data_IF_141203560956
#
_entry.id   IF_141203560956
#
_cell.length_a   1.000
_cell.length_b   1.000
_cell.length_c   1.000
_cell.angle_alpha   90.00
_cell.angle_beta   90.00
_cell.angle_gamma   90.00
#
_symmetry.space_group_name_H-M   'P 1'
#
loop_
_entity.id
_entity.type
_entity.pdbx_description
1 polymer ?
#
# COMPACT_ATOMS: atom_id res chain seq x y z
N UNK A 1 2.97 -11.94 -26.60
CA UNK A 1 2.16 -11.09 -27.11
C UNK A 1 2.63 -9.95 -26.74
N UNK A 2 3.13 -8.85 -27.52
CA UNK A 2 3.44 -7.31 -27.00
C UNK A 2 2.26 -6.81 -27.28
N UNK A 3 1.73 -6.38 -25.65
CA UNK A 3 0.96 -5.47 -25.83
C UNK A 3 1.81 -3.88 -25.74
N UNK A 4 1.35 -2.77 -26.81
CA UNK A 4 1.81 -1.40 -26.75
C UNK A 4 0.93 -0.71 -26.01
N UNK A 5 1.10 0.71 -25.41
CA UNK A 5 0.50 1.48 -24.61
C UNK A 5 -0.56 2.05 -25.53
N UNK A 6 -0.62 1.77 -26.98
CA UNK A 6 -1.65 2.26 -27.72
C UNK A 6 -2.50 1.51 -28.05
N UNK A 7 -2.52 -0.09 -27.33
CA UNK A 7 -3.54 -1.16 -27.50
C UNK A 7 -5.08 -0.87 -26.28
N UNK A 8 -4.29 0.35 -25.95
CA UNK A 8 -5.72 0.81 -24.84
C UNK A 8 -6.77 1.10 -26.20
N UNK A 9 -7.82 0.16 -26.56
CA UNK A 9 -9.14 0.59 -26.97
C UNK A 9 -9.59 1.72 -26.01
N UNK A 10 -9.86 3.36 -26.94
CA UNK A 10 -10.79 3.86 -26.40
C UNK A 10 -12.27 2.87 -26.66
N UNK A 11 -13.17 2.28 -25.51
CA UNK A 11 -14.12 1.80 -26.11
C UNK A 11 -15.16 2.71 -25.65
N UNK A 12 -15.81 3.41 -26.92
CA UNK A 12 -16.99 3.76 -26.95
C UNK A 12 -17.98 3.17 -26.43
N UNK A 13 -18.10 2.96 -25.04
CA UNK A 13 -19.07 2.19 -24.79
C UNK A 13 -20.70 2.88 -24.60
N UNK A 14 -21.53 3.22 -24.67
CA UNK A 14 -22.25 3.49 -25.20
C UNK A 14 -22.97 3.18 -23.86
N UNK A 15 -23.39 3.49 -22.90
CA UNK A 15 -24.22 3.06 -21.67
C UNK A 15 -23.90 3.69 -20.25
N UNK A 16 -25.15 3.50 -19.39
CA UNK A 16 -25.36 5.10 -18.59
C UNK A 16 -23.73 4.50 -17.16
N UNK A 17 -22.61 4.16 -17.57
CA UNK A 17 -21.58 3.95 -16.53
C UNK A 17 -20.38 4.24 -16.90
N UNK A 18 -20.02 5.18 -17.86
CA UNK A 18 -18.90 5.88 -18.16
C UNK A 18 -19.23 7.52 -18.17
N UNK A 19 -18.33 7.14 -16.42
CA UNK A 19 -17.79 8.64 -16.06
C UNK A 19 -16.76 8.66 -16.07
N UNK A 20 -15.87 8.16 -16.99
CA UNK A 20 -14.10 7.77 -16.97
C UNK A 20 -13.58 8.53 -18.10
N UNK A 21 -14.06 9.30 -19.13
CA UNK A 21 -13.59 10.37 -20.06
C UNK A 21 -14.22 11.08 -20.37
N UNK A 22 -13.97 12.70 -19.59
CA UNK A 22 -14.46 13.53 -20.54
C UNK A 22 -14.11 13.66 -21.79
N UNK A 23 -15.22 13.58 -23.27
CA UNK A 23 -14.42 13.60 -24.32
C UNK A 23 -13.86 15.24 -24.26
N UNK A 24 -12.70 15.36 -25.33
CA UNK A 24 -11.96 16.81 -25.11
C UNK A 24 -13.29 17.70 -25.92
N UNK A 25 -13.89 18.34 -24.75
CA UNK A 25 -15.13 18.88 -24.67
C UNK A 25 -14.79 20.26 -24.87
N UNK A 26 -15.29 20.11 -26.66
CA UNK A 26 -15.30 21.94 -26.54
C UNK A 26 -16.42 22.51 -26.27
N UNK A 27 -16.68 23.07 -24.94
CA UNK A 27 -17.82 23.68 -24.77
C UNK A 27 -17.71 24.97 -25.11
N UNK A 28 -18.99 25.51 -25.57
CA UNK A 28 -19.12 26.94 -25.83
C UNK A 28 -20.18 27.25 -25.44
N UNK A 29 -19.69 28.64 -24.25
CA UNK A 29 -20.51 29.26 -23.77
C UNK A 29 -21.52 30.27 -24.66
N UNK A 30 -23.17 30.23 -24.41
CA UNK A 30 -23.65 31.52 -24.87
C UNK A 30 -23.77 32.19 -24.11
N UNK A 31 -23.57 33.54 -24.64
CA UNK A 31 -23.51 34.71 -23.49
C UNK A 31 -25.48 35.06 -24.21
N UNK A 32 -25.99 35.54 -23.07
CA UNK A 32 -26.74 36.38 -23.45
C UNK A 32 -26.92 38.20 -24.09
N UNK A 33 -25.57 38.11 -24.39
CA UNK A 33 -25.54 39.78 -25.10
C UNK A 33 -24.59 39.40 -26.02
N UNK A 34 -24.26 40.05 -27.07
CA UNK A 34 -23.53 40.29 -27.75
C UNK A 34 -21.78 40.17 -27.94
N UNK A 35 -21.32 38.97 -27.05
CA UNK A 35 -20.14 38.72 -27.03
C UNK A 35 -19.57 37.65 -27.54
N UNK A 36 -18.45 37.62 -28.54
CA UNK A 36 -18.49 36.35 -28.76
C UNK A 36 -17.79 34.92 -28.21
N UNK A 37 -18.26 33.50 -28.43
CA UNK A 37 -18.69 32.76 -27.74
C UNK A 37 -16.75 32.32 -27.44
N UNK A 38 -16.82 32.58 -26.04
CA UNK A 38 -15.07 31.83 -25.39
C UNK A 38 -15.28 30.53 -26.15
N UNK A 39 -14.02 29.73 -26.36
CA UNK A 39 -13.76 28.47 -26.35
C UNK A 39 -13.10 28.01 -25.45
N UNK A 40 -13.48 26.96 -24.03
CA UNK A 40 -12.92 26.44 -23.26
C UNK A 40 -12.68 25.52 -23.61
N UNK A 41 -11.21 25.17 -24.09
CA UNK A 41 -10.11 23.59 -24.33
C UNK A 41 -10.42 23.06 -22.54
N UNK A 42 -10.80 21.70 -22.53
CA UNK A 42 -10.22 20.97 -21.62
C UNK A 42 -9.80 20.08 -21.72
N UNK A 43 -8.31 20.21 -21.32
CA UNK A 43 -7.29 19.12 -21.27
C UNK A 43 -7.42 18.14 -20.36
N UNK A 44 -7.84 17.03 -21.08
CA UNK A 44 -7.87 15.73 -19.92
C UNK A 44 -6.18 15.78 -19.60
N UNK A 45 -6.29 15.30 -18.67
CA UNK A 45 -4.64 14.79 -17.63
C UNK A 45 -4.69 13.81 -18.04
N UNK A 46 -3.24 13.48 -18.70
CA UNK A 46 -2.93 12.32 -18.73
C UNK A 46 -2.25 11.21 -18.03
N UNK A 47 -2.80 10.09 -17.76
CA UNK A 47 -2.88 9.52 -16.66
C UNK A 47 -0.98 9.40 -16.31
N UNK A 48 0.05 9.41 -16.79
CA UNK A 48 1.52 9.46 -16.95
C UNK A 48 1.76 10.54 -16.52
N UNK A 49 0.73 11.77 -16.31
CA UNK A 49 1.22 13.06 -15.70
C UNK A 49 1.03 13.03 -13.85
N UNK A 50 -0.04 11.83 -14.13
CA UNK A 50 -0.40 11.86 -12.54
C UNK A 50 0.96 12.00 -11.33
N UNK A 51 2.35 11.12 -11.51
CA UNK A 51 3.20 11.35 -10.90
C UNK A 51 4.10 13.07 -10.76
N UNK A 52 3.78 13.63 -11.93
CA UNK A 52 4.19 15.32 -11.79
C UNK A 52 3.51 16.00 -11.18
N UNK A 53 2.17 15.49 -11.16
CA UNK A 53 1.22 16.19 -10.06
C UNK A 53 1.73 15.75 -8.31
N UNK A 54 1.85 14.54 -8.29
CA UNK A 54 1.93 14.39 -6.90
C UNK A 54 3.39 14.87 -6.54
N UNK A 55 4.11 15.14 -7.37
CA UNK A 55 5.75 15.95 -6.77
C UNK A 55 5.34 17.05 -6.50
N UNK A 56 4.58 17.58 -7.59
CA UNK A 56 4.29 19.07 -7.22
C UNK A 56 3.40 19.61 -5.80
N UNK A 57 2.98 18.38 -5.10
CA UNK A 57 2.44 18.15 -3.92
C UNK A 57 3.63 18.18 -2.69
N UNK A 58 4.72 17.77 -3.11
CA UNK A 58 5.73 17.02 -2.06
C UNK A 58 5.34 15.82 -1.83
N UNK A 59 4.69 14.55 -2.95
CA UNK A 59 4.33 13.40 -2.36
C UNK A 59 5.18 12.03 -3.41
N UNK A 60 6.49 12.66 -2.90
CA UNK A 60 7.59 11.69 -3.82
C UNK A 60 7.81 10.54 -3.87
N UNK A 61 7.39 9.61 -2.60
CA UNK A 61 7.20 8.61 -2.72
C UNK A 61 6.05 7.68 -3.13
N UNK A 62 4.66 8.56 -3.32
CA UNK A 62 3.78 8.12 -4.12
C UNK A 62 3.80 8.65 -5.60
N UNK A 63 4.49 9.12 -6.10
CA UNK A 63 5.32 9.32 -7.55
C UNK A 63 5.68 8.70 -7.85
N UNK A 64 6.43 8.01 -7.11
CA UNK A 64 8.02 6.82 -7.40
C UNK A 64 7.17 5.77 -7.52
N UNK A 65 6.36 5.57 -6.89
CA UNK A 65 5.70 4.15 -6.93
C UNK A 65 4.94 3.65 -7.49
N UNK A 66 3.96 4.80 -8.53
CA UNK A 66 3.22 4.72 -9.85
C UNK A 66 4.28 5.13 -10.90
N UNK A 67 4.60 6.09 -10.82
CA UNK A 67 5.89 5.83 -11.80
C UNK A 67 6.66 4.45 -12.31
N UNK A 68 7.11 3.72 -11.18
CA UNK A 68 7.56 2.26 -11.57
C UNK A 68 6.56 1.47 -11.70
N UNK A 69 5.66 1.56 -11.52
CA UNK A 69 4.19 0.87 -12.45
C UNK A 69 4.11 1.40 -13.51
N UNK A 70 4.05 2.71 -13.35
CA UNK A 70 3.83 3.30 -14.79
C UNK A 70 4.74 2.11 -16.22
N UNK A 71 6.77 2.08 -15.61
CA UNK A 71 7.41 2.08 -16.40
C UNK A 71 7.79 0.63 -16.36
N UNK A 72 7.34 -0.68 -15.17
CA UNK A 72 7.17 -1.66 -15.12
C UNK A 72 6.59 -2.13 -16.70
N UNK A 73 6.80 -3.88 -17.06
CA UNK A 73 6.56 -4.10 -17.84
C UNK A 73 4.83 -4.19 -17.78
N UNK A 74 3.86 -4.61 -18.62
CA UNK A 74 2.69 -4.95 -18.32
C UNK A 74 2.66 -6.46 -17.55
N UNK A 75 1.89 -6.40 -16.41
CA UNK A 75 1.80 -7.94 -15.57
C UNK A 75 0.99 -7.65 -14.55
N UNK A 76 -0.14 -8.40 -14.55
CA UNK A 76 -1.53 -8.60 -13.60
C UNK A 76 -1.43 -9.26 -12.85
N UNK A 77 -0.53 -8.56 -11.36
CA UNK A 77 -0.82 -9.89 -10.05
C UNK A 77 -1.99 -10.57 -10.02
N UNK A 78 -1.44 -12.58 -9.73
CA UNK A 78 -2.80 -13.20 -9.98
C UNK A 78 -3.75 -12.42 -8.60
N UNK A 79 -5.26 -12.42 -8.98
CA UNK A 79 -6.02 -11.89 -7.78
C UNK A 79 -5.94 -12.71 -6.22
N UNK A 80 -5.74 -14.16 -6.56
CA UNK A 80 -5.62 -15.23 -5.56
C UNK A 80 -4.46 -14.62 -4.98
N UNK A 81 -3.58 -14.14 -5.13
CA UNK A 81 -2.42 -13.52 -4.87
C UNK A 81 -2.41 -12.68 -2.98
N UNK A 82 -3.58 -12.00 -3.07
CA UNK A 82 -4.52 -11.49 -2.24
C UNK A 82 -4.80 -11.82 -1.19
N UNK A 83 -4.82 -13.43 -0.95
CA UNK A 83 -5.43 -13.99 -0.19
C UNK A 83 -4.11 -14.73 0.84
N UNK A 84 -3.74 -14.59 1.94
CA UNK A 84 -2.53 -15.03 2.51
C UNK A 84 -2.16 -16.32 2.46
N UNK A 85 -2.83 -17.50 2.30
CA UNK A 85 -2.98 -19.07 1.77
C UNK A 85 -2.10 -18.76 0.06
N UNK A 86 -2.70 -18.28 -0.39
CA UNK A 86 -2.01 -18.25 -1.98
C UNK A 86 -1.14 -17.25 -2.17
N UNK A 87 -0.74 -16.36 -1.39
CA UNK A 87 0.66 -15.61 -1.31
C UNK A 87 2.09 -16.54 -2.06
N UNK A 88 2.17 -15.82 -2.99
CA UNK A 88 3.74 -16.86 -3.30
C UNK A 88 4.85 -16.76 -2.12
N UNK A 89 5.80 -17.69 -2.05
CA UNK A 89 7.26 -17.14 -1.16
C UNK A 89 7.49 -16.04 -1.33
N UNK A 90 7.82 -15.21 -0.28
CA UNK A 90 8.43 -13.75 -0.63
C UNK A 90 9.63 -13.94 -1.34
N UNK A 91 10.99 -14.87 -1.26
CA UNK A 91 11.85 -15.12 -1.72
C UNK A 91 11.87 -15.66 -3.03
N UNK A 92 10.36 -16.04 -4.11
CA UNK A 92 10.71 -16.45 -5.19
C UNK A 92 9.84 -15.23 -5.97
N UNK A 93 9.82 -14.10 -5.54
CA UNK A 93 9.33 -13.10 -5.92
C UNK A 93 10.40 -12.40 -6.80
N UNK A 94 10.47 -11.90 -8.34
CA UNK A 94 11.73 -11.42 -9.35
C UNK A 94 11.48 -9.73 -8.35
N UNK A 95 12.92 -9.06 -8.84
CA UNK A 95 12.69 -7.42 -8.53
C UNK A 95 11.49 -6.88 -9.28
N UNK A 96 11.14 -7.28 -10.17
CA UNK A 96 10.14 -6.40 -10.96
C UNK A 96 8.49 -6.66 -10.40
N UNK A 97 8.39 -7.40 -9.66
CA UNK A 97 6.91 -8.00 -9.12
C UNK A 97 7.15 -7.77 -7.29
N UNK A 98 8.28 -6.87 -6.80
CA UNK A 98 8.64 -6.41 -5.47
C UNK A 98 9.70 -5.55 -5.20
N UNK A 99 9.20 -4.34 -5.31
CA UNK A 99 9.98 -2.94 -4.79
C UNK A 99 10.54 -3.39 -3.05
N UNK A 100 11.60 -3.04 -3.21
CA UNK A 100 12.21 -3.05 -1.53
C UNK A 100 12.77 -2.12 -1.49
N UNK A 101 12.51 -1.03 -2.23
CA UNK A 101 13.38 0.07 -2.37
C UNK A 101 12.78 1.83 -2.35
N UNK A 102 11.55 2.07 -2.70
CA UNK A 102 10.62 3.36 -2.86
C UNK A 102 10.31 3.08 -1.26
N UNK A 103 9.39 2.65 -0.72
CA UNK A 103 8.72 2.59 0.48
C UNK A 103 9.87 1.87 1.48
N UNK A 104 10.32 2.98 2.04
CA UNK A 104 11.75 2.87 3.18
C UNK A 104 10.99 3.29 4.77
N UNK A 105 11.21 2.20 5.64
CA UNK A 105 10.43 2.12 7.08
C UNK A 105 11.16 4.16 7.88
N UNK A 106 12.11 4.44 7.25
CA UNK A 106 12.79 6.08 7.63
C UNK A 106 11.38 7.19 7.51
N UNK A 107 11.26 6.45 5.85
CA UNK A 107 9.86 7.69 5.04
C UNK A 107 8.80 7.89 6.06
N UNK A 108 8.18 5.99 6.35
CA UNK A 108 6.96 5.76 6.92
C UNK A 108 6.96 5.97 8.52
N UNK A 109 8.20 6.42 8.87
CA UNK A 109 8.20 6.90 10.58
C UNK A 109 8.08 8.20 10.48
N UNK A 110 7.61 9.08 9.69
CA UNK A 110 7.47 10.57 9.46
C UNK A 110 6.22 10.66 10.14
N UNK A 111 5.26 9.69 9.42
CA UNK A 111 3.51 9.59 9.68
C UNK A 111 2.89 8.95 11.08
N UNK A 112 2.17 9.82 11.38
CA UNK A 112 2.08 9.44 13.28
C UNK A 112 0.91 7.98 12.92
N UNK A 113 0.39 7.83 11.62
CA UNK A 113 -0.41 6.32 12.02
C UNK A 113 0.58 5.47 11.77
N UNK A 114 1.56 5.32 11.56
CA UNK A 114 2.66 4.41 11.10
C UNK A 114 3.40 4.36 12.43
N UNK A 115 3.45 5.07 12.92
CA UNK A 115 4.01 5.13 14.59
C UNK A 115 3.36 3.97 15.39
N UNK A 116 1.65 4.95 15.36
CA UNK A 116 1.09 4.62 15.93
C UNK A 116 0.91 2.65 15.83
N UNK A 117 0.82 2.50 14.56
CA UNK A 117 0.90 0.80 13.50
C UNK A 117 2.52 0.20 14.46
N UNK A 118 3.38 0.76 14.81
CA UNK A 118 4.08 0.14 15.60
C UNK A 118 4.01 -0.36 16.52
N UNK A 119 3.41 0.83 17.44
CA UNK A 119 3.42 0.61 18.72
C UNK A 119 2.21 -0.22 19.00
N UNK A 120 1.22 -0.56 18.16
CA UNK A 120 0.50 -1.54 18.36
C UNK A 120 0.74 -3.05 17.72
N UNK A 121 1.72 -2.80 16.75
CA UNK A 121 2.55 -4.47 16.27
C UNK A 121 3.34 -4.86 17.59
N UNK A 122 4.24 -4.09 18.28
CA UNK A 122 5.09 -4.11 19.33
C UNK A 122 3.87 -4.72 20.79
N UNK A 123 2.69 -4.33 20.81
CA UNK A 123 1.70 -4.52 22.07
C UNK A 123 1.35 -6.80 21.28
N UNK A 124 1.43 -6.62 20.74
CA UNK A 124 0.79 -7.89 19.70
C UNK A 124 2.09 -8.90 19.52
N UNK A 125 3.03 -8.40 20.40
CA UNK A 125 4.45 -9.98 20.25
C UNK A 125 3.90 -11.36 21.13
N UNK A 126 2.89 -10.88 22.02
CA UNK A 126 2.91 -12.26 23.20
C UNK A 126 1.36 -12.53 23.34
N UNK A 127 0.37 -12.16 22.21
CA UNK A 127 -0.78 -12.59 21.89
C UNK A 127 -0.48 -14.12 21.60
N UNK A 128 -1.32 -15.15 21.87
CA UNK A 128 -1.28 -16.48 21.73
C UNK A 128 -1.07 -16.86 20.23
N UNK A 129 -1.69 -15.94 18.96
CA UNK A 129 -1.43 -15.98 17.61
C UNK A 129 -0.16 -15.82 16.84
N UNK A 130 0.52 -15.27 18.04
CA UNK A 130 1.97 -14.75 18.05
C UNK A 130 3.20 -15.68 18.17
N UNK A 131 2.59 -16.36 19.63
CA UNK A 131 2.99 -17.79 20.11
C UNK A 131 3.19 -18.43 19.33
N UNK A 132 1.93 -19.01 19.02
CA UNK A 132 1.58 -19.79 18.02
C UNK A 132 2.61 -19.75 16.78
N UNK A 133 2.91 -18.73 16.11
CA UNK A 133 3.54 -18.68 14.98
C UNK A 133 5.39 -18.80 14.84
N UNK A 134 5.84 -18.04 16.44
CA UNK A 134 7.08 -18.19 16.79
C UNK A 134 7.36 -19.60 16.73
N UNK A 135 6.51 -20.05 17.72
CA UNK A 135 6.93 -21.86 17.60
C UNK A 135 7.02 -22.78 16.27
N UNK A 136 5.68 -21.99 15.41
CA UNK A 136 6.05 -22.60 14.24
C UNK A 136 7.10 -22.76 13.59
N UNK A 137 7.98 -21.12 13.43
CA UNK A 137 9.02 -21.18 12.64
C UNK A 137 10.21 -21.74 13.13
N UNK A 138 9.98 -21.36 14.75
CA UNK A 138 11.27 -22.21 15.57
C UNK A 138 11.33 -23.45 14.97
N UNK A 139 10.09 -24.66 14.92
CA UNK A 139 10.52 -26.04 13.96
C UNK A 139 10.75 -25.97 13.08
N UNK A 140 9.97 -25.11 11.58
CA UNK A 140 10.85 -24.96 10.51
C UNK A 140 12.26 -24.86 10.62
N UNK A 141 12.80 -24.01 11.33
CA UNK A 141 13.87 -23.71 11.41
C UNK A 141 14.88 -25.13 12.17
N UNK A 142 14.43 -26.07 12.43
CA UNK A 142 15.10 -26.80 12.88
C UNK A 142 14.97 -27.00 14.91
N UNK A 143 14.59 -26.08 15.03
CA UNK A 143 14.80 -26.18 16.93
C UNK A 143 13.64 -27.32 17.43
N UNK A 144 14.09 -28.81 18.26
CA UNK A 144 13.34 -29.87 18.41
C UNK A 144 13.20 -29.47 19.97
N UNK A 145 13.73 -28.82 21.02
CA UNK A 145 13.25 -28.63 22.27
C UNK A 145 14.10 -29.25 23.04
N UNK A 146 15.28 -29.23 22.56
CA UNK A 146 16.34 -29.56 23.70
C UNK A 146 17.50 -28.94 23.80
N UNK A 147 17.96 -27.86 22.84
CA UNK A 147 19.40 -26.85 22.73
C UNK A 147 18.54 -25.37 22.88
N UNK A 148 19.38 -24.52 23.37
CA UNK A 148 19.63 -22.96 22.40
C UNK A 148 19.74 -23.16 21.21
N UNK A 149 19.00 -21.85 20.63
CA UNK A 149 18.30 -21.72 19.17
C UNK A 149 18.12 -20.29 18.74
N UNK A 150 19.27 -19.90 18.45
CA UNK A 150 18.80 -18.40 17.44
C UNK A 150 17.79 -18.75 16.49
N UNK A 151 16.86 -17.38 16.40
CA UNK A 151 16.06 -17.00 14.93
C UNK A 151 16.36 -15.56 14.72
N UNK A 152 16.47 -15.68 13.47
CA UNK A 152 16.61 -14.17 12.49
C UNK A 152 18.24 -13.90 12.77
N UNK A 153 18.65 -12.58 12.34
CA UNK A 153 19.36 -11.69 11.82
C UNK A 153 18.92 -10.32 11.64
N UNK A 154 19.55 -9.20 12.43
CA UNK A 154 19.97 -7.62 12.47
C UNK A 154 19.91 -7.52 10.98
N UNK A 155 20.95 -8.03 10.13
CA UNK A 155 21.33 -7.96 8.66
C UNK A 155 20.11 -8.63 7.67
N UNK A 156 18.70 -9.56 8.28
CA UNK A 156 18.06 -9.82 7.91
C UNK A 156 17.15 -8.76 6.88
N UNK A 157 16.65 -8.64 5.06
CA UNK A 157 15.70 -7.96 4.45
C UNK A 157 14.39 -8.09 5.11
N UNK A 158 13.63 -7.27 4.88
CA UNK A 158 11.82 -7.32 4.98
C UNK A 158 11.44 -8.55 4.46
N UNK A 159 11.55 -9.05 3.29
CA UNK A 159 11.57 -10.80 2.62
C UNK A 159 11.91 -11.62 3.74
N UNK A 160 13.15 -11.68 3.75
CA UNK A 160 13.60 -12.49 4.86
C UNK A 160 12.82 -12.58 6.35
N UNK A 161 12.76 -11.44 6.87
CA UNK A 161 11.80 -11.03 8.04
C UNK A 161 10.71 -11.76 7.74
N UNK A 162 9.95 -11.47 6.90
CA UNK A 162 8.67 -12.10 6.43
C UNK A 162 8.54 -13.91 6.31
N UNK A 163 9.57 -14.12 5.93
CA UNK A 163 9.31 -16.12 5.66
C UNK A 163 10.08 -16.41 6.88
N UNK A 164 11.05 -15.55 7.83
CA UNK A 164 11.53 -16.60 8.72
C UNK A 164 11.84 -16.11 10.23
N UNK A 165 11.14 -15.15 10.33
CA UNK A 165 11.09 -14.69 11.88
C UNK A 165 9.70 -13.66 12.18
N UNK A 166 8.73 -13.17 11.19
CA UNK A 166 7.68 -12.29 11.41
C UNK A 166 6.62 -13.06 12.65
N UNK A 167 6.47 -12.63 13.56
CA UNK A 167 5.25 -13.24 14.41
C UNK A 167 4.09 -13.03 14.54
N UNK A 168 4.02 -11.56 13.74
CA UNK A 168 2.22 -10.51 14.27
C UNK A 168 2.20 -9.42 13.24
N UNK A 169 0.97 -8.89 12.97
CA UNK A 169 1.29 -7.69 11.86
C UNK A 169 0.03 -6.89 12.46
N UNK A 170 0.09 -5.60 11.90
CA UNK A 170 -1.71 -4.73 12.16
C UNK A 170 -1.73 -3.89 10.74
N UNK A 171 -2.56 -4.08 10.57
CA UNK A 171 -3.23 -2.91 8.99
C UNK A 171 -3.09 -1.30 10.05
N UNK A 172 -2.99 -0.43 9.08
CA UNK A 172 -2.76 1.31 9.47
C UNK A 172 -3.44 1.51 8.05
N UNK A 173 -3.70 2.86 8.25
CA UNK A 173 -4.58 3.88 6.82
C UNK A 173 -6.15 3.58 6.74
N UNK A 174 -6.76 4.65 6.31
CA UNK A 174 -8.14 4.20 5.79
C UNK A 174 -8.82 5.41 5.32
N UNK A 175 -10.08 5.10 4.42
CA UNK A 175 -10.55 6.15 3.90
C UNK A 175 -11.16 7.52 4.24
N UNK A 176 -10.44 7.78 5.56
CA UNK A 176 -10.68 8.85 6.14
C UNK A 176 -9.88 9.81 6.29
N UNK A 177 -8.64 9.10 6.17
CA UNK A 177 -6.94 10.02 6.97
C UNK A 177 -6.30 11.28 5.32
N UNK A 178 -6.31 11.39 6.14
CA UNK A 178 -5.07 12.76 5.72
C UNK A 178 -4.68 12.49 4.13
N UNK A 179 -5.15 13.21 3.19
CA UNK A 179 -4.98 13.16 2.19
C UNK A 179 -3.04 13.66 1.56
N UNK A 180 -2.46 12.59 2.00
CA UNK A 180 -0.80 12.94 1.91
C UNK A 180 0.17 12.31 0.96
N UNK A 181 1.38 12.12 1.02
CA UNK A 181 1.89 10.95 0.20
C UNK A 181 1.81 9.61 0.83
N UNK A 182 1.90 9.24 1.96
CA UNK A 182 1.58 8.07 2.08
C UNK A 182 0.31 8.07 2.23
N UNK A 183 -0.88 8.79 2.11
CA UNK A 183 -2.24 8.17 1.58
C UNK A 183 -2.12 7.54 -0.07
N UNK A 184 -0.81 8.87 -0.96
CA UNK A 184 -1.25 8.37 -2.00
C UNK A 184 -0.35 7.14 -2.61
N UNK A 185 0.34 6.63 -1.63
CA UNK A 185 1.62 5.87 -1.74
C UNK A 185 1.31 3.94 -1.48
N UNK A 186 0.27 4.11 0.19
CA UNK A 186 -0.36 3.01 0.23
C UNK A 186 -1.72 2.84 0.94
N UNK A 187 -2.63 4.13 0.82
CA UNK A 187 -4.02 4.44 1.36
C UNK A 187 -4.15 3.53 2.41
N UNK A 188 -4.44 1.96 2.49
CA UNK A 188 -4.37 1.43 3.49
C UNK A 188 -3.30 0.09 3.38
N UNK A 189 -2.32 0.17 4.49
CA UNK A 189 -0.98 -0.84 4.45
C UNK A 189 -0.96 -1.70 5.29
N UNK A 190 -0.43 -2.73 4.89
CA UNK A 190 0.19 -3.95 6.59
C UNK A 190 1.27 -3.50 6.91
N UNK A 191 1.56 -3.34 8.21
CA UNK A 191 2.72 -3.26 8.95
C UNK A 191 2.78 -4.84 9.76
N UNK A 192 4.11 -5.26 9.62
CA UNK A 192 4.87 -6.69 9.76
C UNK A 192 5.76 -6.26 10.92
N UNK A 193 5.44 -7.65 12.07
CA UNK A 193 7.10 -6.86 12.99
C UNK A 193 7.09 -8.64 13.21
N UNK A 194 8.89 -8.55 12.94
CA UNK A 194 9.80 -9.92 13.50
C UNK A 194 10.70 -9.62 14.56
N UNK A 195 11.17 -11.14 14.74
CA UNK A 195 11.69 -11.19 16.40
C UNK A 195 13.24 -11.45 15.97
N UNK A 196 14.23 -11.09 16.79
CA UNK A 196 15.46 -11.58 16.76
C UNK A 196 15.92 -12.14 17.70
N UNK A 197 15.79 -13.39 18.25
CA UNK A 197 16.90 -13.60 19.16
C UNK A 197 16.63 -14.42 19.76
N UNK A 198 16.50 -15.53 20.92
CA UNK A 198 17.29 -17.20 21.22
C UNK A 198 16.47 -17.59 21.70
N UNK A 199 16.34 -19.18 21.86
CA UNK A 199 15.39 -19.68 23.04
C UNK A 199 16.76 -20.39 23.68
N UNK A 200 16.09 -19.97 25.13
CA UNK A 200 16.97 -20.53 26.38
C UNK A 200 16.18 -21.38 27.02
N UNK A 201 17.04 -22.54 28.18
CA UNK A 201 15.89 -23.17 28.76
C UNK A 201 16.33 -22.78 30.35
N UNK A 202 15.23 -22.88 31.13
CA UNK A 202 15.29 -22.74 32.89
C UNK A 202 14.70 -23.32 33.43
N UNK A 203 15.39 -23.81 34.24
CA UNK A 203 14.45 -24.97 35.36
C UNK A 203 13.52 -24.22 36.43
N UNK A 204 12.18 -25.26 36.24
CA UNK A 204 11.51 -24.58 37.51
C UNK A 204 11.67 -24.55 38.79
N UNK A 205 11.68 -23.62 39.64
CA UNK A 205 12.10 -23.51 40.80
C UNK A 205 11.86 -24.62 41.87
N UNK A 206 10.27 -25.13 41.42
CA UNK A 206 9.78 -26.27 42.43
C UNK A 206 9.64 -27.52 41.73
N UNK A 207 9.28 -27.48 40.63
CA UNK A 207 8.73 -29.07 39.83
C UNK A 207 10.33 -29.53 39.42
N UNK A 208 11.16 -28.45 39.34
CA UNK A 208 12.36 -28.90 38.67
C UNK A 208 12.46 -29.36 37.33
N UNK A 209 11.53 -29.10 36.38
CA UNK A 209 11.20 -29.39 34.93
C UNK A 209 11.51 -27.91 33.90
N UNK A 210 12.79 -28.30 33.47
CA UNK A 210 12.99 -27.87 32.40
C UNK A 210 11.74 -26.92 31.77
N UNK A 211 11.66 -25.81 31.65
CA UNK A 211 10.78 -24.55 30.57
C UNK A 211 11.54 -23.71 29.59
N UNK A 212 11.09 -24.04 28.40
CA UNK A 212 11.82 -22.65 27.29
C UNK A 212 11.08 -21.56 27.01
N UNK A 213 11.96 -20.59 26.76
CA UNK A 213 11.47 -19.20 26.72
C UNK A 213 12.22 -19.03 25.40
N UNK A 214 11.51 -17.85 24.92
CA UNK A 214 12.51 -17.14 23.90
C UNK A 214 12.72 -15.27 24.43
N UNK A 215 13.92 -15.38 24.59
CA UNK A 215 14.38 -13.90 24.37
C UNK A 215 14.21 -13.54 23.39
N UNK A 216 13.38 -12.12 23.42
CA UNK A 216 13.65 -11.25 21.81
C UNK A 216 14.79 -10.08 22.41
N UNK A 217 15.94 -10.27 21.36
CA UNK A 217 16.98 -9.01 21.60
C UNK A 217 16.72 -7.59 20.77
N UNK A 218 16.18 -8.20 19.06
CA UNK A 218 15.59 -6.56 18.50
C UNK A 218 14.44 -7.47 17.68
N UNK A 219 13.55 -6.56 17.10
CA UNK A 219 12.60 -5.89 16.66
C UNK A 219 12.84 -5.61 15.02
N UNK A 220 12.31 -6.43 14.09
CA UNK A 220 12.42 -5.91 12.67
C UNK A 220 10.85 -5.53 12.59
N UNK A 221 10.97 -3.98 11.75
CA UNK A 221 9.34 -3.64 11.20
C UNK A 221 9.67 -3.44 9.42
N UNK A 222 8.62 -3.90 9.08
CA UNK A 222 8.42 -3.54 7.90
C UNK A 222 6.81 -3.54 7.24
N UNK A 223 6.66 -2.61 6.11
CA UNK A 223 5.64 -2.73 5.25
C UNK A 223 5.76 -3.50 4.69
N UNK A 224 4.26 -3.98 4.20
CA UNK A 224 3.40 -5.22 2.85
C UNK A 224 2.62 -5.09 2.50
N UNK A 225 2.45 -4.41 0.83
CA UNK A 225 1.23 -3.87 0.96
C UNK A 225 1.22 -4.55 -0.67
N UNK A 226 0.20 -4.97 -1.41
CA UNK A 226 0.51 -5.04 -2.72
C UNK A 226 0.07 -3.31 -4.02
N UNK A 227 0.58 -3.15 -4.68
CA UNK A 227 0.71 -1.97 -5.28
C UNK A 227 -0.01 -2.65 -6.89
N UNK A 228 -1.13 -2.34 -6.97
CA UNK A 228 -1.73 -2.80 -8.48
C UNK A 228 -2.93 -2.33 -8.52
N UNK A 229 -3.10 -1.88 -9.90
CA UNK A 229 -4.71 -1.28 -9.92
C UNK A 229 -5.29 -2.09 -10.80
N UNK A 230 -5.47 -3.55 -10.61
CA UNK A 230 -6.31 -4.67 -11.33
C UNK A 230 -7.71 -3.99 -10.79
N UNK A 231 -8.44 -4.24 -11.31
CA UNK A 231 -10.38 -4.09 -11.34
C UNK A 231 -10.42 -2.54 -11.50
N UNK A 232 -11.41 -2.04 -10.79
CA UNK A 232 -11.69 -0.75 -10.35
C UNK A 232 -11.24 0.31 -9.51
N UNK A 233 -10.44 0.85 -9.74
CA UNK A 233 -9.01 1.63 -8.85
C UNK A 233 -9.31 3.41 -9.07
N UNK A 234 -10.10 3.85 -8.16
CA UNK A 234 -10.35 5.15 -8.29
C UNK A 234 -8.98 5.86 -7.62
N UNK A 235 -8.03 6.61 -8.68
CA UNK A 235 -7.23 7.15 -7.92
C UNK A 235 -6.93 9.00 -7.91
N UNK A 236 -8.56 9.17 -7.37
CA UNK A 236 -8.58 10.33 -7.38
C UNK A 236 -8.90 11.61 -8.46
N UNK A 237 -9.19 12.52 -8.31
CA UNK A 237 -9.43 13.45 -9.24
C UNK A 237 -8.51 14.47 -9.58
N UNK A 238 -7.39 14.49 -10.53
CA UNK A 238 -6.43 15.15 -10.54
C UNK A 238 -6.49 16.52 -11.61
N UNK A 239 -5.43 17.76 -11.10
CA UNK A 239 -5.25 18.83 -12.09
C UNK A 239 -4.12 18.34 -12.33
N UNK A 240 -3.36 19.38 -13.32
CA UNK A 240 -1.70 19.22 -13.32
C UNK A 240 -1.04 19.25 -12.43
N UNK A 241 -1.74 19.80 -11.16
CA UNK A 241 -0.76 20.58 -10.16
C UNK A 241 -0.82 19.77 -8.50
N UNK A 242 -2.13 19.07 -8.91
CA UNK A 242 -2.61 18.64 -7.31
C UNK A 242 -3.75 17.83 -7.82
N UNK A 243 -4.21 16.56 -6.86
CA UNK A 243 -4.64 16.30 -6.84
C UNK A 243 -6.38 17.04 -6.01
N UNK A 244 -7.50 16.76 -6.08
CA UNK A 244 -8.56 17.76 -5.15
C UNK A 244 -8.66 16.78 -4.02
N UNK A 245 -8.99 17.87 -2.81
CA UNK A 245 -9.79 16.95 -1.71
C UNK A 245 -10.85 16.68 -2.14
N UNK A 246 -11.52 15.65 -0.80
CA UNK A 246 -12.20 15.00 -1.03
C UNK A 246 -13.82 15.97 -1.03
N UNK A 247 -13.95 16.71 -0.52
CA UNK A 247 -15.05 18.00 -0.70
C UNK A 247 -14.94 18.37 -2.14
N UNK A 248 -13.92 18.87 -2.64
CA UNK A 248 -14.00 19.33 -3.75
C UNK A 248 -14.16 18.58 -4.82
N UNK A 249 -13.62 17.19 -4.71
CA UNK A 249 -13.90 16.05 -5.65
C UNK A 249 -15.84 15.74 -5.48
N UNK A 250 -16.10 15.64 -4.27
CA UNK A 250 -17.92 15.85 -4.14
C UNK A 250 -18.39 17.17 -4.96
N UNK A 251 -17.60 18.23 -4.94
CA UNK A 251 -18.44 19.33 -5.69
C UNK A 251 -18.36 18.85 -7.22
N UNK A 252 -17.20 19.03 -7.69
CA UNK A 252 -16.62 18.37 -8.81
C UNK A 252 -17.76 17.37 -9.89
N UNK A 253 -17.65 16.70 -9.30
CA UNK A 253 -18.61 15.07 -9.43
C UNK A 253 -20.23 15.05 -9.39
N UNK A 254 -20.47 16.02 -8.51
CA UNK A 254 -22.13 16.43 -8.35
C UNK A 254 -22.04 17.23 -9.98
N UNK A 255 -23.33 16.76 -10.72
CA UNK A 255 -23.48 17.16 -11.68
C UNK A 255 -24.01 18.84 -11.44
N UNK A 256 -24.18 19.59 -12.34
CA UNK A 256 -23.92 21.32 -12.22
C UNK A 256 -25.68 21.18 -12.53
N UNK A 257 -26.53 20.68 -11.87
CA UNK A 257 -27.91 20.66 -12.01
C UNK A 257 -28.37 20.81 -10.34
N UNK A 258 -28.64 22.23 -9.86
CA UNK A 258 -29.24 22.47 -8.32
C UNK A 258 -28.59 21.41 -7.20
N UNK A 259 -27.96 22.05 -6.73
CA UNK A 259 -27.57 21.87 -4.99
C UNK A 259 -28.36 22.98 -4.15
N UNK A 260 -29.42 22.94 -4.03
CA UNK A 260 -30.19 23.30 -3.29
C UNK A 260 -29.57 23.07 -1.64
N UNK A 261 -29.13 23.89 -0.93
CA UNK A 261 -28.88 23.64 0.70
C UNK A 261 -29.50 24.64 1.53
N UNK A 262 -30.45 23.47 2.07
CA UNK A 262 -31.17 24.26 3.35
C UNK A 262 -30.46 24.41 4.08
N UNK A 263 -30.88 25.54 4.96
CA UNK A 263 -30.31 26.36 6.19
C UNK A 263 -31.36 25.95 7.18
#
# INVERSE_FOLDING_TARGET
MNMSLNDFQRTNAVGPDTYFALPQGVSRTYAPLDTPPKQVIIENLALSRIPGAMRNMGWDTAAALLQRWFDSPGWEMPADWKKPETQPDPMSLSPEQCDEDIVKMEWAMQFERCRTAIAVAESRLTTPNALLRLKKLLKKQGWHGSAPFKLGSTLMTARQIDVSSQVNFTEFGGAWDALDDMYGALGTATLKVGVVGEVFTKEHPITQQAQHYFRVEHLGFYIRDHYDFNGFQYLGTWTEDRVLTKAETVIAVTPQGNLIIRM
#
